data_IF_968387684726
#
_entry.id   IF_968387684726
#
_cell.length_a   1.000
_cell.length_b   1.000
_cell.length_c   1.000
_cell.angle_alpha   90.00
_cell.angle_beta   90.00
_cell.angle_gamma   90.00
#
_symmetry.space_group_name_H-M   'P 1'
#
loop_
_entity.id
_entity.type
_entity.pdbx_description
1 polymer ?
#
# COMPACT_ATOMS: atom_id res chain seq x y z
N UNK A 1 7.47 15.08 9.25
CA UNK A 1 6.05 13.84 8.72
C UNK A 1 6.05 13.05 9.82
N UNK A 2 4.85 12.50 10.03
CA UNK A 2 4.97 11.55 11.12
C UNK A 2 4.59 10.10 10.51
N UNK A 3 5.48 8.89 10.74
CA UNK A 3 5.68 7.86 10.13
C UNK A 3 4.49 7.31 10.20
N UNK A 4 4.15 7.04 11.72
CA UNK A 4 2.88 6.92 12.03
C UNK A 4 1.13 6.86 11.03
N UNK A 5 1.00 8.45 10.25
CA UNK A 5 0.27 8.69 9.38
C UNK A 5 0.38 8.01 8.18
N UNK A 6 1.83 7.55 7.92
CA UNK A 6 1.99 6.91 6.68
C UNK A 6 1.98 5.77 6.78
N UNK A 7 2.37 4.90 7.56
CA UNK A 7 1.54 3.70 7.99
C UNK A 7 0.01 3.34 7.92
N UNK A 8 -0.74 4.37 8.71
CA UNK A 8 -2.40 4.21 8.50
C UNK A 8 -2.62 4.20 7.36
N UNK A 9 -1.96 4.92 6.42
CA UNK A 9 -2.46 5.23 5.03
C UNK A 9 -2.15 3.68 4.13
N UNK A 10 -0.97 3.57 4.22
CA UNK A 10 -0.34 2.31 3.70
C UNK A 10 -1.49 1.33 4.43
N UNK A 11 -1.67 1.06 5.41
CA UNK A 11 -2.86 0.10 5.88
C UNK A 11 -4.38 0.18 5.13
N UNK A 12 -4.83 1.45 5.22
CA UNK A 12 -5.86 1.83 4.04
C UNK A 12 -6.12 1.04 2.52
N UNK A 13 -4.72 1.68 2.32
CA UNK A 13 -4.17 0.90 0.94
C UNK A 13 -4.29 -0.61 1.09
N UNK A 14 -3.88 -1.57 1.38
CA UNK A 14 -3.98 -2.78 1.95
C UNK A 14 -5.23 -3.46 2.23
N UNK A 15 -5.99 -2.30 3.00
CA UNK A 15 -7.22 -2.89 3.02
C UNK A 15 -8.05 -2.53 1.57
N UNK A 16 -7.86 -1.45 0.70
CA UNK A 16 -8.75 -1.35 -0.71
C UNK A 16 -8.50 -2.42 -1.19
N UNK A 17 -7.26 -3.05 -0.86
CA UNK A 17 -6.73 -4.25 -2.35
C UNK A 17 -7.70 -5.74 -1.42
N UNK A 18 -7.89 -5.90 -0.65
CA UNK A 18 -8.71 -6.59 0.02
C UNK A 18 -9.84 -6.47 -0.39
N UNK A 19 -10.54 -5.61 -0.28
CA UNK A 19 -11.70 -5.14 -0.95
C UNK A 19 -11.91 -5.17 -1.94
N UNK A 20 -11.29 -4.79 -3.26
CA UNK A 20 -10.93 -5.41 -4.50
C UNK A 20 -11.31 -6.98 -4.60
N UNK A 21 -10.04 -7.28 -4.01
CA UNK A 21 -10.17 -8.92 -4.44
C UNK A 21 -11.59 -9.70 -3.84
N UNK A 22 -12.35 -9.07 -2.76
CA UNK A 22 -13.44 -9.69 -2.26
C UNK A 22 -14.24 -9.41 -3.70
N UNK A 23 -14.82 -8.43 -3.63
CA UNK A 23 -15.36 -7.85 -4.96
C UNK A 23 -15.32 -8.52 -5.66
N UNK A 24 -13.59 -8.69 -6.62
CA UNK A 24 -13.86 -9.92 -7.75
C UNK A 24 -14.72 -11.29 -7.40
N UNK A 25 -14.27 -11.79 -6.45
CA UNK A 25 -14.45 -12.91 -6.11
C UNK A 25 -16.00 -13.32 -5.86
N UNK A 26 -16.63 -11.97 -5.56
CA UNK A 26 -18.07 -12.01 -5.56
C UNK A 26 -18.84 -11.92 -7.18
N UNK A 27 -17.86 -11.19 -7.63
CA UNK A 27 -18.70 -11.35 -9.07
C UNK A 27 -18.49 -12.60 -9.88
N UNK A 28 -17.63 -12.86 -9.74
CA UNK A 28 -16.97 -14.46 -10.60
C UNK A 28 -17.79 -15.47 -9.32
N UNK A 29 -17.97 -15.51 -8.81
CA UNK A 29 -19.66 -16.62 -7.96
C UNK A 29 -20.35 -16.21 -8.15
N UNK A 30 -20.88 -15.15 -8.70
CA UNK A 30 -22.34 -14.67 -8.93
C UNK A 30 -22.34 -15.29 -10.33
N UNK A 31 -21.20 -15.39 -11.32
CA UNK A 31 -21.15 -15.61 -12.37
C UNK A 31 -21.31 -16.91 -12.67
N UNK A 32 -20.13 -17.76 -11.78
CA UNK A 32 -20.33 -18.84 -11.56
C UNK A 32 -22.13 -19.80 -11.19
N UNK A 33 -22.65 -18.71 -10.33
CA UNK A 33 -24.22 -19.56 -9.76
C UNK A 33 -25.19 -18.73 -11.08
N UNK A 34 -25.09 -18.10 -12.21
CA UNK A 34 -25.98 -18.39 -13.54
C UNK A 34 -25.70 -19.45 -14.12
N UNK A 35 -24.90 -20.05 -13.77
CA UNK A 35 -24.41 -21.63 -14.31
C UNK A 35 -24.67 -21.84 -15.89
N UNK A 36 -25.08 -23.13 -15.81
CA UNK A 36 -24.92 -23.70 -17.51
C UNK A 36 -26.20 -22.89 -18.45
N UNK A 37 -27.20 -22.13 -17.64
CA UNK A 37 -28.51 -21.88 -18.13
C UNK A 37 -28.02 -20.16 -19.22
N UNK A 38 -27.11 -19.63 -19.20
CA UNK A 38 -27.14 -18.50 -19.94
C UNK A 38 -25.62 -19.18 -20.92
N UNK A 39 -26.03 -19.60 -22.23
CA UNK A 39 -25.24 -19.95 -23.33
C UNK A 39 -25.36 -19.07 -24.33
N UNK A 40 -24.77 -19.44 -25.90
CA UNK A 40 -24.45 -19.12 -27.05
C UNK A 40 -23.79 -17.39 -26.69
N UNK A 41 -24.05 -17.16 -28.20
CA UNK A 41 -22.83 -16.20 -28.31
C UNK A 41 -22.71 -14.79 -27.62
N UNK A 42 -24.12 -14.10 -26.76
CA UNK A 42 -23.68 -13.15 -26.13
C UNK A 42 -23.61 -13.60 -24.62
N UNK A 43 -23.13 -15.13 -24.20
CA UNK A 43 -22.58 -15.65 -23.76
C UNK A 43 -21.14 -15.27 -23.64
N UNK A 44 -20.93 -15.72 -24.77
CA UNK A 44 -19.55 -15.85 -25.40
C UNK A 44 -18.70 -14.49 -25.40
N UNK A 45 -19.29 -13.48 -25.60
CA UNK A 45 -18.98 -11.25 -25.87
C UNK A 45 -18.87 -11.64 -24.42
N UNK A 46 -19.59 -11.92 -23.62
CA UNK A 46 -19.80 -11.62 -22.19
C UNK A 46 -18.26 -11.50 -21.53
N UNK A 47 -17.82 -13.24 -21.77
CA UNK A 47 -17.00 -14.02 -20.76
C UNK A 47 -15.66 -13.11 -21.29
N UNK A 48 -15.66 -12.87 -22.50
CA UNK A 48 -14.45 -12.17 -23.28
C UNK A 48 -14.52 -10.83 -22.47
N UNK A 49 -15.35 -9.93 -22.20
CA UNK A 49 -15.40 -8.81 -21.63
C UNK A 49 -14.83 -8.71 -19.81
N UNK A 50 -15.69 -9.95 -19.67
CA UNK A 50 -15.60 -10.39 -18.35
C UNK A 50 -13.84 -10.96 -17.69
N UNK A 51 -13.47 -11.16 -18.52
CA UNK A 51 -12.04 -11.65 -18.67
C UNK A 51 -11.21 -10.62 -19.08
N UNK A 52 -11.35 -9.57 -19.21
CA UNK A 52 -10.65 -7.79 -19.21
C UNK A 52 -11.62 -7.30 -18.05
N UNK A 53 -12.33 -7.47 -17.90
CA UNK A 53 -12.41 -7.23 -16.65
C UNK A 53 -11.93 -7.85 -15.23
N UNK A 54 -11.81 -9.03 -14.98
CA UNK A 54 -11.19 -9.33 -13.88
C UNK A 54 -9.62 -9.25 -13.97
N UNK A 55 -9.01 -8.99 -15.27
CA UNK A 55 -7.62 -8.56 -15.33
C UNK A 55 -7.40 -7.17 -14.86
N UNK A 56 -8.33 -6.49 -14.98
CA UNK A 56 -8.13 -5.10 -14.32
C UNK A 56 -8.56 -5.32 -12.86
N UNK A 57 -9.13 -5.85 -12.25
CA UNK A 57 -9.01 -6.53 -11.18
C UNK A 57 -8.13 -6.91 -10.39
N UNK A 58 -7.57 -7.59 -11.26
CA UNK A 58 -6.53 -8.19 -10.73
C UNK A 58 -5.45 -6.92 -10.37
N UNK A 59 -5.67 -5.94 -11.64
CA UNK A 59 -4.23 -5.06 -11.78
C UNK A 59 -4.39 -3.54 -11.12
N UNK A 60 -5.50 -3.46 -10.66
CA UNK A 60 -6.23 -2.81 -9.23
C UNK A 60 -5.43 -2.46 -7.78
N UNK A 61 -5.81 -4.53 -7.74
CA UNK A 61 -5.30 -4.55 -6.27
C UNK A 61 -3.96 -4.52 -6.54
N UNK A 62 -3.39 -5.16 -7.20
CA UNK A 62 -1.62 -5.27 -7.09
C UNK A 62 -1.23 -3.84 -7.24
N UNK A 63 -1.74 -2.69 -7.66
CA UNK A 63 -1.09 -1.10 -7.55
C UNK A 63 -1.54 -0.55 -6.38
N UNK A 64 -2.62 -1.47 -5.39
CA UNK A 64 -3.15 -0.96 -4.11
C UNK A 64 -2.17 -1.19 -3.17
N UNK A 65 -1.81 -2.98 -3.40
CA UNK A 65 -0.76 -3.45 -2.57
C UNK A 65 0.68 -2.77 -2.69
N UNK A 66 0.85 -2.41 -4.03
CA UNK A 66 2.52 -1.74 -4.02
C UNK A 66 2.47 -0.50 -3.81
N UNK A 67 1.80 -0.03 -3.82
CA UNK A 67 1.48 1.82 -3.05
C UNK A 67 1.33 1.63 -1.60
N UNK A 68 1.00 0.28 -0.82
CA UNK A 68 0.81 0.27 0.27
C UNK A 68 2.31 0.14 1.11
N UNK A 69 3.04 -0.92 0.42
CA UNK A 69 4.21 -1.39 0.37
C UNK A 69 5.13 0.08 0.36
N UNK A 70 4.88 0.66 -0.75
CA UNK A 70 5.73 1.65 -1.15
C UNK A 70 5.77 2.87 0.41
N UNK A 71 4.01 2.83 0.58
CA UNK A 71 4.35 3.86 2.02
C UNK A 71 5.10 3.18 3.84
N UNK A 72 4.96 2.03 3.54
CA UNK A 72 5.95 1.48 4.72
C UNK A 72 7.05 1.42 4.34
N UNK A 73 7.72 1.62 3.43
CA UNK A 73 9.02 1.85 3.25
C UNK A 73 9.74 3.33 3.34
N UNK A 74 8.59 4.47 2.84
CA UNK A 74 8.56 5.79 3.05
C UNK A 74 8.68 5.95 4.63
N UNK A 75 7.19 5.54 5.58
CA UNK A 75 7.41 5.62 7.10
C UNK A 75 8.90 5.25 7.75
N UNK A 76 9.43 4.13 6.85
CA UNK A 76 10.97 3.45 7.69
C UNK A 76 11.79 4.52 7.22
N UNK A 77 11.98 5.43 6.39
CA UNK A 77 12.93 5.84 5.93
C UNK A 77 12.70 7.00 6.63
N UNK A 78 11.31 7.63 7.38
CA UNK A 78 11.22 8.89 8.11
C UNK A 78 11.64 8.33 9.62
N UNK A 79 11.62 7.48 10.00
CA UNK A 79 12.02 7.11 11.03
C UNK A 79 13.40 6.92 11.56
N UNK A 80 14.39 6.29 10.19
CA UNK A 80 15.76 6.68 10.09
C UNK A 80 16.10 7.45 10.32
N UNK A 81 15.88 8.68 9.65
CA UNK A 81 16.09 10.39 9.08
C UNK A 81 15.88 11.17 10.44
N UNK A 82 14.84 10.59 10.80
CA UNK A 82 14.57 11.13 12.67
C UNK A 82 15.64 11.05 13.38
N UNK A 83 15.95 9.57 13.38
CA UNK A 83 16.97 8.94 14.40
C UNK A 83 18.15 9.32 14.33
N UNK A 84 18.70 9.85 12.38
CA UNK A 84 19.64 10.70 12.35
C UNK A 84 19.97 11.99 12.88
N UNK A 85 18.63 12.77 12.85
CA UNK A 85 19.18 13.92 12.65
C UNK A 85 19.63 13.81 14.41
N UNK A 86 18.24 13.08 15.39
CA UNK A 86 18.35 13.23 16.97
C UNK A 86 20.22 12.98 17.40
N UNK A 87 20.88 12.06 16.68
CA UNK A 87 22.20 11.33 16.78
C UNK A 87 22.61 12.67 16.59
N UNK A 88 22.62 13.89 15.77
CA UNK A 88 23.46 14.34 14.76
C UNK A 88 23.33 15.81 16.24
N UNK A 89 22.18 15.92 16.48
CA UNK A 89 21.31 17.26 17.30
C UNK A 89 22.46 16.96 18.71
N UNK A 90 22.30 15.42 19.23
CA UNK A 90 23.15 14.97 20.43
C UNK A 90 25.03 14.94 19.93
N UNK A 91 25.32 14.92 19.33
CA UNK A 91 27.08 15.40 18.60
C UNK A 91 27.00 16.42 18.92
N UNK A 92 26.72 17.43 18.13
CA UNK A 92 26.35 18.72 18.07
C UNK A 92 26.46 19.35 19.82
N UNK A 93 25.58 18.83 20.88
CA UNK A 93 25.54 19.17 22.15
C UNK A 93 26.81 18.62 22.96
N UNK A 94 27.06 17.81 22.39
CA UNK A 94 28.55 17.08 23.20
C UNK A 94 29.26 17.94 23.07
N UNK A 95 30.00 18.50 21.79
CA UNK A 95 30.77 19.47 20.94
C UNK A 95 30.68 20.87 21.36
N UNK A 96 29.73 21.01 21.89
CA UNK A 96 29.42 22.69 22.49
C UNK A 96 29.51 22.41 23.86
N UNK A 97 29.32 21.65 24.68
CA UNK A 97 29.58 21.37 26.14
C UNK A 97 31.22 21.12 26.43
N UNK A 98 31.76 20.30 25.31
CA UNK A 98 33.55 20.20 25.46
C UNK A 98 33.74 21.59 25.16
N UNK A 99 33.76 22.38 23.95
CA UNK A 99 34.24 23.57 23.74
C UNK A 99 33.86 24.84 25.12
N UNK A 100 32.93 24.31 25.98
CA UNK A 100 32.37 25.46 27.14
C UNK A 100 33.47 24.83 28.06
N UNK A 101 33.65 23.60 28.45
CA UNK A 101 35.02 23.17 29.56
C UNK A 101 36.26 23.58 28.82
N UNK A 102 36.41 23.46 28.10
CA UNK A 102 37.77 23.77 27.60
C UNK A 102 38.52 25.65 27.64
N UNK A 103 37.22 26.57 27.08
CA UNK A 103 37.54 27.80 27.45
C UNK A 103 36.92 28.49 29.06
N UNK A 104 36.83 27.62 29.86
CA UNK A 104 36.99 27.72 31.48
C UNK A 104 38.38 26.98 32.14
#
# INVERSE_FOLDING_TARGET
>A
MDSYKVIELANKYSAAAEEVRSSKMLLESRLSALGDAWQGKARDSFDQDFEETKAAYDQFEQELLETSQELKAAAVKIEERKAEIARMEELERKAREERHKLGR
#
